data_IF_404531312822
#
_entry.id   IF_404531312822
#
_cell.length_a   1.000
_cell.length_b   1.000
_cell.length_c   1.000
_cell.angle_alpha   90.00
_cell.angle_beta   90.00
_cell.angle_gamma   90.00
#
_symmetry.space_group_name_H-M   'P 1'
#
loop_
_entity.id
_entity.type
_entity.pdbx_description
1 polymer ?
#
# COMPACT_ATOMS: atom_id res chain seq x y z
N UNK A 1 -19.81 19.57 -3.11
CA UNK A 1 -19.18 18.74 -2.09
C UNK A 1 -19.20 18.65 -0.66
N UNK A 2 -19.18 17.68 -0.22
CA UNK A 2 -19.66 16.98 0.78
C UNK A 2 -20.09 17.90 2.23
N UNK A 3 -20.75 18.26 3.26
CA UNK A 3 -20.58 18.51 4.61
C UNK A 3 -20.18 17.93 5.97
N UNK A 4 -20.11 16.83 5.54
CA UNK A 4 -19.72 15.78 7.01
C UNK A 4 -19.22 13.98 6.66
N UNK A 5 -17.98 13.69 6.97
CA UNK A 5 -17.65 12.87 6.36
C UNK A 5 -17.34 11.65 7.48
N UNK A 6 -17.71 10.78 7.30
CA UNK A 6 -17.01 9.26 8.69
C UNK A 6 -15.94 8.98 7.72
N UNK A 7 -14.72 8.86 8.83
CA UNK A 7 -13.58 8.20 8.41
C UNK A 7 -13.78 6.50 9.15
N UNK A 8 -13.59 5.96 7.99
CA UNK A 8 -13.98 4.63 8.72
C UNK A 8 -12.09 3.77 8.83
N UNK A 9 -11.63 4.52 9.57
CA UNK A 9 -10.16 3.97 10.08
C UNK A 9 -9.67 4.60 11.31
N UNK A 10 -8.20 4.51 11.67
CA UNK A 10 -7.70 4.46 12.94
C UNK A 10 -6.43 5.22 13.03
N UNK A 11 -5.43 5.60 13.68
CA UNK A 11 -4.42 5.81 13.61
C UNK A 11 -3.74 6.97 12.48
N UNK A 12 -2.88 7.29 11.79
CA UNK A 12 -2.41 8.07 11.10
C UNK A 12 -3.20 8.90 10.25
N UNK A 13 -3.35 8.02 9.78
CA UNK A 13 -4.24 8.15 8.00
C UNK A 13 -5.67 8.79 8.92
N UNK A 14 -6.71 8.27 9.84
CA UNK A 14 -7.51 9.06 10.19
C UNK A 14 -7.13 10.61 10.30
N UNK A 15 -5.95 10.82 10.88
CA UNK A 15 -5.66 12.18 11.06
C UNK A 15 -5.37 12.86 9.98
N UNK A 16 -4.94 12.00 9.34
CA UNK A 16 -4.65 12.55 7.91
C UNK A 16 -5.47 13.18 6.59
N UNK A 17 -6.86 12.23 7.07
CA UNK A 17 -7.92 12.50 6.12
C UNK A 17 -8.58 13.98 7.34
N UNK A 18 -8.64 13.46 8.72
CA UNK A 18 -9.05 14.73 9.17
C UNK A 18 -8.80 16.10 8.86
N UNK A 19 -7.61 16.08 8.39
CA UNK A 19 -6.52 17.26 8.65
C UNK A 19 -6.97 17.71 6.80
N UNK A 20 -7.35 16.73 5.85
CA UNK A 20 -7.57 17.24 4.84
C UNK A 20 -9.09 18.02 4.67
N UNK A 21 -10.11 17.29 5.34
CA UNK A 21 -11.51 17.37 5.57
C UNK A 21 -11.76 19.10 6.24
N UNK A 22 -10.88 18.97 7.47
CA UNK A 22 -10.61 20.42 7.69
C UNK A 22 -10.58 21.66 7.01
N UNK A 23 -9.34 21.18 6.25
CA UNK A 23 -8.92 22.51 5.30
C UNK A 23 -10.16 22.40 3.73
N UNK A 24 -10.54 21.75 3.74
CA UNK A 24 -11.84 21.53 3.00
C UNK A 24 -13.39 22.34 3.44
N UNK A 25 -13.16 22.36 4.83
CA UNK A 25 -14.60 23.31 5.76
C UNK A 25 -15.46 21.85 5.68
N UNK A 26 -14.94 20.46 5.72
CA UNK A 26 -15.62 19.10 6.04
C UNK A 26 -15.61 18.99 7.66
N UNK A 27 -17.05 18.92 7.59
CA UNK A 27 -16.88 18.15 9.13
C UNK A 27 -16.87 16.55 9.35
N UNK A 28 -16.43 16.10 10.07
CA UNK A 28 -15.10 14.76 10.43
C UNK A 28 -16.44 14.13 11.72
N UNK A 29 -16.94 12.81 10.95
CA UNK A 29 -16.85 11.56 11.98
C UNK A 29 -16.01 10.69 12.28
N UNK A 30 -15.32 10.82 13.56
CA UNK A 30 -14.13 9.30 14.27
C UNK A 30 -15.05 8.23 14.10
N UNK A 31 -14.64 7.05 13.93
CA UNK A 31 -14.81 5.35 14.22
C UNK A 31 -13.55 5.39 15.24
N UNK A 32 -13.70 4.70 16.32
CA UNK A 32 -12.98 4.23 17.62
C UNK A 32 -13.06 2.80 18.17
N UNK A 33 -12.51 2.18 18.56
CA UNK A 33 -12.57 1.04 19.53
C UNK A 33 -12.55 1.86 21.22
N UNK A 34 -12.28 0.62 22.01
CA UNK A 34 -12.59 1.26 23.47
C UNK A 34 -10.51 1.25 23.68
N UNK A 35 -9.96 0.28 22.91
CA UNK A 35 -8.75 0.63 22.72
C UNK A 35 -7.79 2.10 22.61
N UNK A 36 -8.26 3.07 21.50
CA UNK A 36 -8.17 3.82 21.00
C UNK A 36 -8.72 5.43 21.68
N UNK A 37 -9.68 4.95 23.26
CA UNK A 37 -10.55 6.18 23.39
C UNK A 37 -10.02 7.20 24.00
N UNK A 38 -8.34 7.26 24.09
CA UNK A 38 -7.40 8.46 24.16
C UNK A 38 -6.60 9.00 22.57
N UNK A 39 -6.85 8.56 22.01
CA UNK A 39 -6.29 8.62 20.58
C UNK A 39 -6.33 10.38 20.00
N UNK A 40 -5.24 11.19 19.58
CA UNK A 40 -5.72 12.32 19.45
C UNK A 40 -5.70 12.42 18.16
N UNK A 41 -6.24 11.87 17.30
CA UNK A 41 -7.17 12.06 16.18
C UNK A 41 -8.55 11.91 16.57
N UNK A 42 -9.43 11.85 17.70
CA UNK A 42 -10.72 11.89 18.40
C UNK A 42 -10.53 12.96 18.53
N UNK A 43 -9.91 13.51 19.51
CA UNK A 43 -10.08 15.53 19.53
C UNK A 43 -9.93 16.54 18.43
N UNK A 44 -9.26 15.87 17.66
CA UNK A 44 -9.36 16.67 15.91
C UNK A 44 -10.99 16.08 15.53
N UNK A 45 -11.79 15.05 15.53
CA UNK A 45 -12.72 15.09 14.84
C UNK A 45 -13.79 15.79 15.50
N UNK A 46 -15.05 16.31 14.90
CA UNK A 46 -15.85 16.82 15.39
C UNK A 46 -17.36 16.20 16.26
N UNK A 47 -17.15 14.84 15.78
CA UNK A 47 -17.77 13.78 16.29
C UNK A 47 -17.02 12.41 16.69
N UNK A 48 -17.51 11.27 17.31
CA UNK A 48 -16.82 10.45 17.26
C UNK A 48 -17.58 9.00 18.27
N UNK A 49 -18.03 7.73 17.36
CA UNK A 49 -18.50 6.80 18.07
C UNK A 49 -17.31 5.59 18.26
N UNK A 50 -17.74 4.54 19.03
CA UNK A 50 -17.19 3.90 19.99
C UNK A 50 -17.86 2.56 19.03
N UNK A 51 -17.03 1.53 17.91
CA UNK A 51 -17.76 0.46 16.97
C UNK A 51 -17.43 -0.67 18.24
N UNK A 52 -16.73 -0.57 19.15
CA UNK A 52 -17.16 -1.92 19.50
C UNK A 52 -15.63 -2.23 20.06
N UNK A 53 -15.13 -3.88 20.79
CA UNK A 53 -14.08 -3.78 21.47
C UNK A 53 -12.60 -4.02 20.67
N UNK A 54 -11.53 -4.50 20.92
CA UNK A 54 -10.37 -4.36 20.49
C UNK A 54 -10.14 -5.06 19.00
N UNK A 55 -10.19 -6.30 18.99
CA UNK A 55 -10.70 -7.23 17.88
C UNK A 55 -11.54 -5.87 16.93
N UNK A 56 -10.45 -6.27 15.65
CA UNK A 56 -10.80 -5.81 14.33
C UNK A 56 -12.09 -6.45 13.79
N UNK A 57 -12.20 -7.78 13.80
CA UNK A 57 -13.03 -8.70 13.35
C UNK A 57 -14.31 -8.17 14.27
N UNK A 58 -14.65 -7.91 15.41
CA UNK A 58 -15.97 -7.47 16.05
C UNK A 58 -15.84 -5.60 16.35
N UNK A 59 -15.57 -5.35 15.47
CA UNK A 59 -15.47 -3.32 15.35
C UNK A 59 -15.20 -2.95 13.74
N UNK A 60 -13.91 -2.38 13.07
CA UNK A 60 -13.71 -2.02 12.22
C UNK A 60 -13.85 -2.46 10.89
N UNK A 61 -14.23 -4.38 11.05
CA UNK A 61 -14.36 -5.19 10.03
C UNK A 61 -15.91 -5.61 9.93
N UNK A 62 -16.71 -4.69 10.86
CA UNK A 62 -18.06 -4.70 11.00
C UNK A 62 -18.91 -3.91 9.99
N UNK A 63 -19.05 -4.27 8.74
CA UNK A 63 -20.03 -3.19 8.53
C UNK A 63 -21.13 -2.60 9.16
N UNK A 64 -21.73 -3.50 9.42
CA UNK A 64 -22.97 -2.97 10.29
C UNK A 64 -22.99 -1.93 11.26
N UNK A 65 -21.44 -1.76 11.80
CA UNK A 65 -21.33 -1.20 13.05
C UNK A 65 -20.72 0.31 12.53
N UNK A 66 -19.90 0.34 11.09
CA UNK A 66 -19.68 1.19 10.49
C UNK A 66 -20.64 2.03 9.94
N UNK A 67 -21.78 1.22 9.62
CA UNK A 67 -22.47 2.38 8.51
C UNK A 67 -23.53 2.71 9.93
N UNK A 68 -24.04 1.68 10.78
CA UNK A 68 -24.99 2.47 11.94
C UNK A 68 -24.24 3.65 12.76
N UNK A 69 -22.83 3.93 12.83
CA UNK A 69 -22.05 5.06 13.15
C UNK A 69 -22.17 6.33 12.05
N UNK A 70 -21.84 5.80 10.68
CA UNK A 70 -22.51 6.56 9.76
C UNK A 70 -23.87 7.29 9.50
N UNK A 71 -24.78 6.35 9.67
CA UNK A 71 -26.31 6.80 9.94
C UNK A 71 -26.81 8.20 11.54
N UNK A 72 -26.11 7.70 12.11
CA UNK A 72 -26.20 8.26 13.52
C UNK A 72 -25.22 9.56 13.50
N UNK A 73 -23.82 9.50 13.08
CA UNK A 73 -23.19 10.77 12.54
C UNK A 73 -23.87 11.47 11.51
N UNK A 74 -25.29 11.22 10.66
CA UNK A 74 -25.68 12.11 9.20
C UNK A 74 -24.69 12.22 8.46
N UNK A 75 -23.72 11.31 8.25
CA UNK A 75 -22.75 11.40 6.90
C UNK A 75 -23.14 11.58 5.62
N UNK A 76 -23.01 11.95 5.01
CA UNK A 76 -22.85 11.74 3.05
C UNK A 76 -22.25 11.08 2.57
N UNK A 77 -20.50 10.96 3.40
CA UNK A 77 -19.53 10.23 2.46
C UNK A 77 -18.50 9.24 3.46
N UNK A 78 -18.61 8.37 3.13
CA UNK A 78 -17.58 7.27 3.98
C UNK A 78 -15.77 7.40 3.36
N UNK A 79 -15.06 7.72 4.40
CA UNK A 79 -13.46 7.45 3.80
C UNK A 79 -12.90 6.36 4.10
N UNK A 80 -12.74 5.37 3.68
CA UNK A 80 -12.08 3.82 4.28
C UNK A 80 -10.42 4.11 4.37
N UNK A 81 -9.95 4.86 4.19
CA UNK A 81 -8.31 5.15 3.95
C UNK A 81 -7.75 3.89 3.46
N UNK A 82 -7.19 3.32 4.23
CA UNK A 82 -6.10 2.07 3.99
C UNK A 82 -6.67 0.99 4.89
N UNK A 83 -6.44 -0.28 4.50
CA UNK A 83 -6.56 -1.48 5.47
C UNK A 83 -7.80 -1.36 5.71
N UNK A 84 -8.17 -2.52 6.78
CA UNK A 84 -9.51 -2.98 7.20
C UNK A 84 -10.89 -3.29 6.49
N UNK A 85 -11.69 -2.32 5.74
CA UNK A 85 -12.81 -2.39 4.62
C UNK A 85 -12.36 -1.55 3.22
N UNK A 86 -11.29 -0.94 3.21
CA UNK A 86 -10.65 0.12 1.80
C UNK A 86 -10.84 -0.66 0.62
N UNK A 87 -10.82 -2.21 0.65
CA UNK A 87 -10.67 -2.67 -0.53
C UNK A 87 -12.01 -3.72 -0.34
N UNK A 88 -12.79 -3.54 0.01
CA UNK A 88 -14.21 -4.42 0.13
C UNK A 88 -14.73 -4.52 -0.52
N UNK A 89 -15.48 -4.73 -1.98
CA UNK A 89 -16.57 -4.46 -2.43
C UNK A 89 -17.86 -4.03 -2.38
N UNK A 90 -17.82 -5.29 -1.21
CA UNK A 90 -19.59 -5.51 -0.55
C UNK A 90 -19.36 -3.90 0.53
N UNK A 91 -18.74 -3.91 1.44
CA UNK A 91 -18.87 -2.52 2.28
C UNK A 91 -19.50 -1.30 0.60
N UNK A 92 -18.39 -1.04 0.01
CA UNK A 92 -18.24 0.03 -1.05
C UNK A 92 -20.44 -0.08 -1.76
N UNK A 93 -20.57 -1.36 -1.99
CA UNK A 93 -22.18 -1.69 -2.35
C UNK A 93 -23.29 -1.38 -1.30
N UNK A 94 -23.05 -1.60 -0.24
CA UNK A 94 -23.41 -1.16 1.23
C UNK A 94 -23.79 0.14 1.45
N UNK A 95 -22.62 0.39 1.49
CA UNK A 95 -22.57 2.59 1.59
C UNK A 95 -23.26 2.93 0.22
N UNK A 96 -23.20 2.26 -0.72
CA UNK A 96 -24.42 3.08 -1.90
C UNK A 96 -25.96 2.85 -1.69
N UNK A 97 -25.92 1.63 -1.17
CA UNK A 97 -27.18 1.25 -0.97
C UNK A 97 -28.12 2.11 0.22
N UNK A 98 -27.17 2.69 1.13
CA UNK A 98 -27.66 3.24 2.32
C UNK A 98 -27.64 5.28 1.84
N UNK A 99 -27.31 5.04 0.61
CA UNK A 99 -27.05 6.47 0.29
C UNK A 99 -25.75 7.05 0.60
N UNK A 100 -25.28 6.55 1.01
CA UNK A 100 -23.42 7.43 1.36
C UNK A 100 -22.59 7.12 0.64
N UNK A 101 -21.82 7.63 0.17
CA UNK A 101 -21.19 8.14 -0.64
C UNK A 101 -19.75 7.05 -0.72
N UNK A 102 -18.97 5.89 -0.99
CA UNK A 102 -18.05 5.24 -0.84
C UNK A 102 -16.67 6.66 -1.50
N UNK A 103 -15.68 6.83 -0.38
CA UNK A 103 -14.64 7.75 -1.12
C UNK A 103 -13.75 6.34 -1.80
N UNK A 104 -13.56 6.25 -2.72
CA UNK A 104 -12.69 5.05 -3.40
C UNK A 104 -13.49 4.74 -5.20
N UNK A 105 -13.26 3.68 -5.18
CA UNK A 105 -14.21 3.29 -6.11
C UNK A 105 -15.06 2.41 -6.74
N UNK A 106 -15.44 2.60 -7.64
CA UNK A 106 -16.55 1.69 -7.60
C UNK A 106 -16.98 -0.01 -7.17
N UNK A 107 -17.46 -0.56 -6.71
CA UNK A 107 -17.68 -1.74 -6.49
C UNK A 107 -17.36 -2.99 -7.36
N UNK A 108 -17.94 -2.90 -8.25
CA UNK A 108 -17.94 -3.08 -9.92
C UNK A 108 -16.58 -3.21 -10.48
N UNK A 109 -15.78 -1.72 -9.55
CA UNK A 109 -14.16 -1.90 -10.34
C UNK A 109 -13.71 -2.32 -9.43
N UNK A 110 -13.48 -2.37 -7.58
CA UNK A 110 -12.97 -2.97 -6.97
C UNK A 110 -13.26 -4.81 -7.00
N UNK A 111 -14.17 -5.07 -7.29
CA UNK A 111 -14.47 -6.17 -7.67
C UNK A 111 -13.10 -6.90 -8.54
N UNK A 112 -13.31 -6.46 -9.87
CA UNK A 112 -13.09 -6.35 -10.64
C UNK A 112 -11.26 -6.28 -11.29
N UNK A 113 -10.41 -5.63 -9.91
CA UNK A 113 -8.84 -5.63 -9.85
C UNK A 113 -8.83 -5.83 -8.61
N UNK A 114 -9.51 -6.37 -7.57
CA UNK A 114 -9.22 -6.83 -6.35
C UNK A 114 -9.50 -8.69 -6.96
N UNK A 115 -9.86 -8.97 -7.98
CA UNK A 115 -9.95 -10.57 -8.76
C UNK A 115 -8.64 -10.43 -8.97
N UNK A 116 -7.65 -11.26 -8.64
CA UNK A 116 -6.07 -11.45 -9.61
C UNK A 116 -5.57 -12.14 -10.90
N UNK A 117 -6.74 -12.85 -11.00
CA UNK A 117 -7.00 -13.53 -12.30
C UNK A 117 -7.62 -12.67 -13.04
N UNK A 118 -8.58 -12.06 -13.05
CA UNK A 118 -9.60 -11.39 -13.92
C UNK A 118 -8.67 -9.85 -14.11
N UNK A 119 -7.98 -9.29 -12.95
CA UNK A 119 -7.21 -8.32 -13.43
C UNK A 119 -5.96 -8.40 -14.15
N UNK A 120 -5.35 -10.16 -14.00
CA UNK A 120 -4.65 -10.24 -15.39
C UNK A 120 -4.82 -10.17 -16.68
N UNK A 121 -6.23 -11.11 -16.67
CA UNK A 121 -6.72 -10.93 -17.70
C UNK A 121 -7.19 -9.89 -18.51
N UNK A 122 -7.12 -9.03 -18.28
CA UNK A 122 -7.60 -7.68 -18.46
C UNK A 122 -6.60 -6.89 -18.60
N UNK A 123 -5.14 -6.77 -17.50
CA UNK A 123 -3.84 -6.66 -18.01
C UNK A 123 -3.26 -6.95 -19.70
N UNK A 124 -3.32 -8.26 -19.46
CA UNK A 124 -3.33 -9.14 -21.20
C UNK A 124 -3.73 -8.16 -22.23
N UNK A 125 -5.29 -8.20 -22.13
CA UNK A 125 -6.04 -7.71 -22.91
C UNK A 125 -6.32 -6.38 -23.15
N UNK A 126 -5.54 -5.09 -22.62
CA UNK A 126 -5.22 -3.54 -22.68
C UNK A 126 -3.36 -3.63 -22.89
N UNK A 127 -2.46 -4.92 -23.52
CA UNK A 127 -1.35 -5.07 -23.77
C UNK A 127 -0.68 -4.46 -22.45
N UNK A 128 -1.05 -4.84 -21.54
CA UNK A 128 0.04 -4.70 -20.07
C UNK A 128 0.77 -5.69 -19.71
N UNK A 129 2.47 -5.85 -19.82
CA UNK A 129 2.96 -7.24 -19.88
C UNK A 129 2.74 -7.57 -18.27
N UNK A 130 2.45 -8.64 -18.55
CA UNK A 130 2.36 -9.83 -17.10
C UNK A 130 3.44 -11.09 -17.04
N UNK A 131 3.42 -11.31 -16.11
CA UNK A 131 4.55 -12.34 -15.50
C UNK A 131 4.57 -13.85 -16.12
N UNK A 132 5.38 -14.29 -17.13
CA UNK A 132 5.12 -15.53 -17.84
C UNK A 132 4.71 -16.24 -17.03
N UNK A 133 3.85 -17.38 -17.57
CA UNK A 133 2.87 -18.07 -16.60
C UNK A 133 2.23 -19.03 -16.90
N UNK A 134 1.44 -20.07 -16.56
CA UNK A 134 0.59 -20.39 -17.02
C UNK A 134 -1.11 -19.92 -17.63
N UNK A 135 -1.98 -20.48 -18.30
CA UNK A 135 -2.86 -19.82 -18.77
C UNK A 135 -4.15 -20.19 -17.81
N UNK A 136 -4.01 -19.96 -16.28
CA UNK A 136 -4.93 -19.94 -15.54
C UNK A 136 -4.08 -21.37 -13.82
N UNK A 137 -5.20 -22.17 -13.98
CA UNK A 137 -4.67 -22.93 -12.56
C UNK A 137 -4.13 -24.70 -13.37
N UNK A 138 -2.85 -25.45 -12.92
CA UNK A 138 -2.36 -26.06 -14.19
C UNK A 138 -3.16 -27.28 -12.57
N UNK A 139 -3.96 -28.45 -13.63
CA UNK A 139 -4.52 -29.52 -13.88
C UNK A 139 -3.41 -30.76 -12.90
N UNK A 140 -2.27 -30.55 -13.39
CA UNK A 140 -1.38 -31.70 -13.12
C UNK A 140 0.30 -31.67 -13.43
N UNK A 141 1.27 -32.21 -12.74
CA UNK A 141 2.21 -32.07 -12.48
C UNK A 141 3.10 -31.80 -14.00
N UNK A 142 2.38 -32.92 -15.24
CA UNK A 142 2.84 -33.20 -16.55
C UNK A 142 2.50 -31.56 -17.25
N UNK A 143 1.19 -30.90 -16.94
CA UNK A 143 1.04 -29.94 -17.59
C UNK A 143 1.71 -28.77 -17.06
N UNK A 144 2.09 -28.65 -15.64
CA UNK A 144 3.12 -28.00 -15.33
C UNK A 144 4.51 -27.80 -15.46
N UNK A 145 4.74 -29.04 -15.56
CA UNK A 145 6.09 -29.51 -16.27
C UNK A 145 6.48 -28.74 -18.27
N UNK A 146 5.31 -28.42 -18.75
CA UNK A 146 5.36 -28.11 -19.83
C UNK A 146 5.11 -26.86 -19.95
N UNK A 147 4.45 -26.24 -18.71
CA UNK A 147 4.25 -24.62 -19.02
C UNK A 147 5.99 -24.19 -18.34
N UNK A 148 6.26 -24.85 -17.55
CA UNK A 148 7.91 -24.83 -16.76
C UNK A 148 8.75 -24.15 -17.85
N UNK A 149 8.60 -25.48 -18.60
CA UNK A 149 10.06 -25.86 -20.18
C UNK A 149 9.22 -24.65 -20.91
N UNK A 150 8.15 -23.88 -21.05
CA UNK A 150 7.77 -23.15 -22.19
C UNK A 150 8.29 -21.61 -21.45
N UNK A 151 8.32 -21.41 -20.82
CA UNK A 151 8.34 -20.22 -19.90
C UNK A 151 10.04 -20.11 -19.22
N UNK A 152 10.51 -20.88 -19.67
CA UNK A 152 11.99 -20.91 -18.90
C UNK A 152 11.98 -21.39 -17.19
N UNK A 153 12.97 -22.31 -16.56
CA UNK A 153 13.54 -22.61 -15.12
C UNK A 153 14.50 -20.91 -15.03
N UNK A 154 13.83 -20.49 -14.05
CA UNK A 154 13.49 -20.91 -12.44
C UNK A 154 12.04 -20.55 -12.51
N UNK A 155 10.86 -21.34 -11.91
CA UNK A 155 9.50 -20.86 -11.77
C UNK A 155 8.71 -20.66 -10.39
N UNK A 156 7.92 -19.90 -10.10
CA UNK A 156 7.64 -20.02 -9.26
C UNK A 156 5.98 -20.25 -9.04
N UNK A 157 5.73 -21.56 -7.96
CA UNK A 157 4.40 -22.14 -8.27
C UNK A 157 3.71 -21.24 -6.65
N UNK A 158 2.45 -21.19 -7.52
CA UNK A 158 1.67 -20.24 -6.35
C UNK A 158 0.15 -20.93 -6.56
N UNK A 159 -0.23 -20.92 -4.95
CA UNK A 159 -1.85 -21.00 -4.79
C UNK A 159 -2.59 -20.29 -5.42
N UNK A 160 -3.66 -20.54 -5.70
CA UNK A 160 -4.86 -19.46 -6.41
C UNK A 160 -5.40 -18.74 -5.28
N UNK A 161 -5.73 -19.49 -3.88
CA UNK A 161 -6.30 -18.75 -3.13
C UNK A 161 -5.44 -18.04 -1.66
N UNK A 162 -4.39 -17.97 -2.27
CA UNK A 162 -3.02 -17.54 -1.39
C UNK A 162 -3.17 -16.24 -1.61
N UNK A 163 -2.15 -15.64 -0.43
CA UNK A 163 -2.04 -14.07 -0.31
C UNK A 163 -0.48 -13.63 0.98
N UNK A 164 0.17 -12.60 0.33
CA UNK A 164 1.33 -12.86 1.73
C UNK A 164 2.16 -13.39 1.53
N UNK A 165 2.81 -13.91 0.44
CA UNK A 165 3.97 -14.80 0.24
C UNK A 165 3.23 -16.41 0.96
N UNK A 166 2.13 -16.71 1.65
CA UNK A 166 1.87 -17.97 1.82
C UNK A 166 1.53 -18.92 0.56
N UNK A 167 2.11 -20.28 0.67
CA UNK A 167 2.03 -21.20 -0.56
C UNK A 167 2.71 -20.67 -1.87
N UNK A 168 4.00 -20.47 -2.04
CA UNK A 168 4.60 -19.71 -3.03
C UNK A 168 5.83 -20.55 -2.58
N UNK A 169 6.42 -21.72 -3.59
CA UNK A 169 7.47 -22.06 -3.41
C UNK A 169 8.57 -21.85 -5.22
N UNK A 170 9.64 -21.51 -5.18
CA UNK A 170 10.76 -21.54 -6.36
C UNK A 170 11.24 -23.06 -6.70
N UNK A 171 10.65 -22.83 -8.20
CA UNK A 171 11.53 -24.37 -8.20
C UNK A 171 12.64 -24.39 -9.18
N UNK A 172 13.88 -24.30 -9.03
CA UNK A 172 14.89 -24.18 -10.10
C UNK A 172 14.97 -24.86 -11.32
N UNK A 173 14.56 -26.21 -11.16
CA UNK A 173 14.74 -27.32 -12.08
C UNK A 173 12.68 -28.24 -12.12
N UNK A 174 12.73 -29.32 -13.01
CA UNK A 174 11.86 -30.42 -13.33
C UNK A 174 11.62 -30.63 -11.90
N UNK A 175 12.99 -31.64 -11.24
CA UNK A 175 12.78 -32.01 -9.97
C UNK A 175 12.23 -31.63 -8.82
N UNK A 176 12.79 -30.33 -8.96
CA UNK A 176 12.34 -29.39 -7.78
C UNK A 176 10.62 -28.70 -7.58
N UNK A 177 10.48 -29.03 -9.16
CA UNK A 177 9.34 -28.47 -9.16
C UNK A 177 8.11 -29.33 -8.57
N UNK A 178 8.29 -30.70 -9.63
CA UNK A 178 7.66 -31.52 -8.51
C UNK A 178 6.90 -31.49 -7.12
N UNK A 179 8.33 -31.47 -6.98
CA UNK A 179 8.58 -31.21 -5.16
C UNK A 179 7.58 -30.31 -4.71
N UNK A 180 7.88 -28.98 -5.24
CA UNK A 180 7.18 -27.69 -4.74
C UNK A 180 5.57 -27.70 -4.96
N UNK A 181 5.32 -28.65 -6.15
CA UNK A 181 3.97 -28.30 -6.14
C UNK A 181 2.97 -29.12 -5.49
N UNK A 182 3.33 -30.98 -5.09
CA UNK A 182 2.83 -31.24 -3.53
C UNK A 182 2.77 -30.92 -2.63
N UNK A 183 4.13 -29.74 -2.39
CA UNK A 183 3.74 -29.06 -1.33
C UNK A 183 3.04 -28.00 -0.69
N UNK A 184 2.94 -27.16 -1.70
CA UNK A 184 2.32 -26.33 -2.20
C UNK A 184 0.80 -26.35 -1.90
N UNK A 185 0.57 -27.00 -3.02
CA UNK A 185 -1.02 -28.12 -3.14
C UNK A 185 -1.98 -28.41 -1.67
N UNK A 186 -0.74 -29.09 -0.73
CA UNK A 186 -1.30 -29.54 0.01
C UNK A 186 -1.09 -28.02 1.50
N UNK A 187 -0.26 -27.81 1.21
CA UNK A 187 -0.09 -25.92 2.22
C UNK A 187 -1.63 -25.48 1.97
N UNK A 188 -1.78 -25.11 1.12
CA UNK A 188 -3.16 -23.98 0.26
C UNK A 188 -4.20 -24.52 0.70
N UNK A 189 -4.16 -26.41 0.91
CA UNK A 189 -5.54 -26.69 1.16
C UNK A 189 -6.08 -26.73 2.11
N UNK A 190 -4.69 -26.97 3.15
CA UNK A 190 -4.88 -26.71 4.69
C UNK A 190 -4.97 -25.15 5.06
N UNK A 191 -4.22 -24.25 4.69
CA UNK A 191 -4.51 -23.10 4.86
C UNK A 191 -5.84 -22.98 4.28
N UNK A 192 -6.01 -22.58 3.07
CA UNK A 192 -7.23 -22.05 2.28
C UNK A 192 -8.54 -22.81 2.29
N UNK A 193 -8.67 -24.27 2.30
CA UNK A 193 -9.81 -24.48 1.84
C UNK A 193 -9.40 -25.16 0.01
N UNK A 194 -8.42 -24.73 -0.19
CA UNK A 194 -8.75 -24.58 -1.88
C UNK A 194 -6.78 -24.90 -2.11
N UNK A 195 -6.70 -26.14 -3.11
CA UNK A 195 -5.56 -26.53 -3.16
C UNK A 195 -4.77 -26.27 -4.75
N UNK A 196 -5.32 -25.47 -5.40
CA UNK A 196 -5.74 -24.92 -7.02
C UNK A 196 -4.07 -23.98 -6.97
N UNK A 197 -3.55 -25.04 -7.89
CA UNK A 197 -1.96 -23.83 -8.26
C UNK A 197 -1.82 -23.40 -9.47
N UNK A 198 -1.08 -22.39 -9.79
CA UNK A 198 -0.94 -21.96 -11.04
C UNK A 198 0.59 -21.50 -11.02
N UNK A 199 1.30 -21.30 -12.09
CA UNK A 199 2.73 -21.46 -12.89
C UNK A 199 3.12 -19.90 -13.07
N UNK A 200 4.28 -19.23 -12.24
CA UNK A 200 4.89 -18.41 -13.05
C UNK A 200 6.28 -17.92 -12.63
N UNK A 201 6.60 -17.23 -14.00
CA UNK A 201 8.32 -16.95 -14.23
C UNK A 201 8.33 -16.44 -12.52
N UNK A 202 10.12 -17.21 -12.44
CA UNK A 202 10.81 -16.63 -10.95
C UNK A 202 11.26 -15.43 -12.01
N UNK A 203 11.09 -14.42 -11.17
CA UNK A 203 11.87 -12.61 -11.31
C UNK A 203 13.19 -12.73 -10.56
N UNK A 204 14.16 -12.96 -10.81
CA UNK A 204 15.09 -13.03 -9.93
C UNK A 204 15.40 -11.53 -9.20
N UNK A 205 15.48 -11.54 -8.23
CA UNK A 205 16.34 -9.94 -7.86
C UNK A 205 15.47 -8.50 -8.43
N UNK A 206 14.14 -8.84 -8.49
CA UNK A 206 13.33 -7.57 -8.72
C UNK A 206 13.42 -6.43 -8.23
N UNK A 207 12.92 -5.33 -8.75
CA UNK A 207 12.37 -4.17 -7.51
C UNK A 207 11.12 -4.33 -7.78
N UNK A 208 10.99 -3.01 -7.12
CA UNK A 208 9.20 -2.81 -6.91
C UNK A 208 8.54 -1.79 -7.28
N UNK A 209 8.40 -1.70 -8.13
CA UNK A 209 8.01 -0.17 -8.44
C UNK A 209 6.30 -0.18 -8.64
N UNK A 210 5.91 0.75 -8.63
CA UNK A 210 4.38 1.24 -8.39
C UNK A 210 4.33 2.54 -9.00
N UNK A 211 3.14 2.59 -9.74
CA UNK A 211 2.35 3.53 -10.04
C UNK A 211 1.27 4.48 -9.34
N UNK A 212 1.08 5.51 -8.89
CA UNK A 212 -0.32 6.32 -8.13
C UNK A 212 -0.84 6.90 -9.98
N UNK A 213 -2.17 6.19 -9.51
CA UNK A 213 -3.20 6.98 -10.32
C UNK A 213 -4.44 7.64 -9.59
N UNK A 214 -4.88 8.59 -10.88
CA UNK A 214 -6.16 8.97 -10.07
C UNK A 214 -7.01 9.06 -11.25
N UNK A 215 -8.46 9.16 -11.12
CA UNK A 215 -9.08 8.97 -12.09
C UNK A 215 -10.89 9.91 -11.29
N UNK A 216 -11.08 9.97 -12.73
CA UNK A 216 -12.54 10.71 -11.96
C UNK A 216 -13.63 9.97 -13.02
N UNK A 217 -15.42 10.50 -12.60
CA UNK A 217 -15.93 10.27 -13.24
C UNK A 217 -16.68 10.58 -14.35
N UNK A 218 -15.85 11.25 -15.01
CA UNK A 218 -16.01 11.50 -16.38
C UNK A 218 -14.80 10.85 -17.16
N UNK A 219 -14.08 9.83 -17.11
CA UNK A 219 -13.37 9.25 -17.17
C UNK A 219 -12.08 8.90 -17.83
N UNK A 220 -11.81 10.42 -17.15
CA UNK A 220 -10.23 11.26 -16.96
C UNK A 220 -9.75 9.97 -16.52
N UNK A 221 -8.47 9.35 -16.49
CA UNK A 221 -7.55 9.03 -15.65
C UNK A 221 -6.20 9.21 -16.35
N UNK A 222 -5.26 9.44 -15.08
CA UNK A 222 -3.71 10.29 -15.11
C UNK A 222 -3.06 9.30 -14.12
N UNK A 223 -1.84 9.29 -14.63
CA UNK A 223 -0.73 8.72 -13.54
C UNK A 223 -0.09 9.94 -12.52
N UNK A 224 0.09 9.99 -11.78
CA UNK A 224 1.04 10.54 -10.62
C UNK A 224 2.40 9.89 -10.53
N UNK A 225 3.38 9.64 -11.19
CA UNK A 225 4.22 9.12 -11.64
C UNK A 225 4.34 7.85 -10.73
N UNK A 226 5.44 7.50 -10.35
CA UNK A 226 5.98 6.28 -10.07
C UNK A 226 6.32 6.50 -8.46
N UNK A 227 6.08 5.05 -7.70
CA UNK A 227 7.44 4.87 -6.45
C UNK A 227 8.20 3.60 -6.43
N UNK A 228 9.19 3.52 -5.89
CA UNK A 228 9.75 2.52 -5.72
C UNK A 228 9.59 2.47 -4.27
N UNK A 229 9.09 0.28 -4.19
CA UNK A 229 8.77 0.38 -2.69
C UNK A 229 9.63 -1.09 -2.55
N UNK A 230 11.05 -0.79 -3.66
CA UNK A 230 12.12 -1.83 -3.21
C UNK A 230 12.43 -2.67 -1.71
N UNK A 231 12.85 -1.48 -0.87
CA UNK A 231 13.01 -1.65 0.22
C UNK A 231 11.84 -1.85 1.34
N UNK A 232 12.18 -3.88 1.42
CA UNK A 232 10.98 -4.56 1.80
C UNK A 232 11.36 -5.86 2.80
N UNK A 233 10.85 -6.26 3.64
CA UNK A 233 10.84 -7.35 4.61
C UNK A 233 9.62 -8.21 4.41
N UNK A 234 9.80 -9.33 3.75
CA UNK A 234 8.75 -10.33 3.23
C UNK A 234 7.21 -10.06 3.43
N UNK A 235 7.71 -9.00 2.30
CA UNK A 235 6.46 -7.85 1.52
C UNK A 235 5.98 -7.28 2.42
N UNK A 236 6.52 -6.52 3.34
CA UNK A 236 6.13 -5.22 3.98
C UNK A 236 7.30 -4.50 4.04
N UNK A 237 6.76 -3.38 3.17
CA UNK A 237 7.62 -2.21 2.47
C UNK A 237 7.94 -1.14 3.84
N UNK A 238 9.40 -1.24 3.70
CA UNK A 238 10.08 -0.40 4.76
C UNK A 238 10.60 1.34 4.75
N UNK A 239 11.38 1.33 3.49
CA UNK A 239 11.39 2.99 3.07
C UNK A 239 10.95 2.57 1.61
N UNK A 240 10.12 3.88 1.41
CA UNK A 240 9.75 3.92 -0.22
C UNK A 240 10.30 5.41 -0.86
N UNK A 241 10.63 5.07 -1.96
CA UNK A 241 10.97 6.76 -3.11
C UNK A 241 10.26 7.14 -4.12
N UNK A 242 10.31 8.56 -4.24
CA UNK A 242 9.61 8.58 -5.05
C UNK A 242 10.55 10.08 -5.64
N UNK A 243 11.22 10.29 -7.45
CA UNK A 243 10.77 9.08 -8.01
C UNK A 243 11.59 7.80 -7.93
N UNK A 244 11.33 6.90 -8.63
CA UNK A 244 12.07 5.46 -8.62
C UNK A 244 13.87 5.65 -8.92
N UNK A 245 14.74 5.52 -7.95
CA UNK A 245 16.32 5.92 -8.77
C UNK A 245 16.39 4.77 -9.71
N UNK A 246 17.16 5.61 -10.72
CA UNK A 246 17.92 4.65 -11.44
C UNK A 246 16.96 3.65 -12.62
N UNK A 247 15.34 4.23 -12.74
CA UNK A 247 14.89 3.80 -13.63
C UNK A 247 14.83 4.63 -14.65
N UNK A 248 15.23 3.64 -16.11
CA UNK A 248 14.93 4.10 -17.05
C UNK A 248 13.93 5.44 -17.42
N UNK A 249 14.06 6.43 -18.30
CA UNK A 249 12.64 7.21 -18.26
C UNK A 249 12.19 6.65 -19.09
N UNK A 250 12.33 6.07 -20.56
CA UNK A 250 11.67 5.10 -21.59
C UNK A 250 10.92 3.97 -20.81
N UNK A 251 11.37 3.22 -19.18
CA UNK A 251 11.12 2.52 -18.95
C UNK A 251 9.57 2.46 -17.63
N UNK A 252 10.03 3.89 -17.35
CA UNK A 252 9.17 4.79 -16.56
C UNK A 252 8.16 5.12 -17.40
N UNK A 253 8.24 6.11 -18.33
CA UNK A 253 6.76 6.20 -18.81
C UNK A 253 6.09 5.08 -19.50
N UNK A 254 6.72 3.87 -20.20
CA UNK A 254 5.64 2.60 -20.34
C UNK A 254 5.27 2.44 -19.10
N UNK A 255 5.96 1.69 -18.00
CA UNK A 255 5.34 1.53 -17.10
C UNK A 255 4.00 2.37 -16.61
N UNK A 256 4.25 3.63 -15.93
CA UNK A 256 2.96 4.86 -16.16
C UNK A 256 1.73 4.86 -16.94
N UNK A 257 1.99 4.48 -18.23
CA UNK A 257 1.20 4.50 -19.60
C UNK A 257 0.47 3.00 -19.08
N UNK A 258 0.91 2.00 -18.84
CA UNK A 258 0.45 0.83 -18.56
C UNK A 258 -0.43 0.75 -17.43
N UNK A 259 -0.27 1.60 -16.44
CA UNK A 259 -0.89 1.65 -15.41
C UNK A 259 -2.43 2.38 -15.84
N UNK A 260 -2.17 3.88 -16.48
CA UNK A 260 -3.60 4.59 -16.91
C UNK A 260 -4.35 3.59 -17.79
N UNK A 261 -3.96 2.86 -19.03
CA UNK A 261 -4.59 1.81 -19.58
C UNK A 261 -5.16 0.89 -19.03
N UNK A 262 -4.52 0.06 -18.14
CA UNK A 262 -5.38 -0.66 -17.50
C UNK A 262 -6.89 -0.42 -16.52
N UNK A 263 -6.07 1.31 -15.68
CA UNK A 263 -7.33 1.44 -14.87
C UNK A 263 -8.42 1.77 -15.96
N UNK A 264 -8.08 3.09 -16.93
CA UNK A 264 -9.41 3.56 -17.87
C UNK A 264 -10.10 1.97 -18.70
N UNK A 265 -9.43 0.93 -19.07
CA UNK A 265 -9.99 -0.10 -19.32
C UNK A 265 -11.06 -1.12 -18.00
N UNK A 266 -11.04 -0.67 -16.85
CA UNK A 266 -11.32 -1.60 -15.43
C UNK A 266 -12.52 -0.21 -15.38
N UNK A 267 -12.61 0.54 -15.98
CA UNK A 267 -13.62 1.65 -15.76
C UNK A 267 -13.84 2.17 -13.83
N UNK A 268 -12.42 2.16 -13.31
CA UNK A 268 -11.74 2.57 -12.40
C UNK A 268 -11.70 3.95 -12.44
N UNK A 269 -12.50 4.72 -11.07
CA UNK A 269 -12.66 6.22 -10.34
C UNK A 269 -11.59 5.79 -9.41
N UNK A 270 -11.39 7.53 -8.89
CA UNK A 270 -10.52 7.75 -7.43
C UNK A 270 -9.09 7.23 -7.41
N UNK A 271 -8.38 7.39 -6.63
CA UNK A 271 -7.14 7.01 -6.38
C UNK A 271 -7.09 5.62 -6.16
N UNK A 272 -5.70 5.34 -7.07
CA UNK A 272 -5.42 3.54 -6.90
C UNK A 272 -3.84 3.67 -7.15
N UNK A 273 -3.32 2.03 -6.76
CA UNK A 273 -1.51 2.28 -7.22
C UNK A 273 -1.74 1.11 -8.04
N UNK A 274 -1.14 0.81 -9.17
CA UNK A 274 -0.83 -0.18 -10.05
C UNK A 274 0.56 -0.74 -9.76
N UNK A 275 0.33 -2.07 -9.09
CA UNK A 275 1.98 -2.15 -8.62
C UNK A 275 2.74 -3.15 -9.91
N UNK A 276 3.96 -2.83 -10.00
CA UNK A 276 4.83 -4.13 -10.79
C UNK A 276 6.30 -4.26 -10.30
N UNK A 277 6.54 -5.41 -11.16
CA UNK A 277 7.76 -5.86 -10.57
C UNK A 277 9.00 -5.45 -12.56
N UNK A 278 9.88 -4.94 -11.66
CA UNK A 278 11.00 -4.80 -12.46
C UNK A 278 11.97 -5.60 -12.28
N UNK A 279 12.54 -5.93 -13.85
CA UNK A 279 13.91 -7.15 -13.57
C UNK A 279 15.10 -6.36 -13.88
N UNK A 280 16.45 -6.98 -13.81
CA UNK A 280 17.25 -6.28 -13.94
C UNK A 280 17.81 -5.98 -15.33
N UNK A 281 16.96 -6.22 -16.48
CA UNK A 281 17.16 -5.73 -17.37
C UNK A 281 15.76 -4.79 -18.23
N UNK A 282 15.23 -4.21 -17.59
CA UNK A 282 14.46 -2.97 -17.53
C UNK A 282 12.99 -3.80 -17.85
N UNK A 283 12.73 -5.07 -18.24
CA UNK A 283 11.32 -5.47 -18.22
C UNK A 283 10.66 -5.45 -17.05
N UNK A 284 9.36 -5.40 -17.36
CA UNK A 284 8.74 -5.01 -16.10
C UNK A 284 7.16 -5.62 -16.85
N UNK A 285 6.66 -5.83 -15.83
CA UNK A 285 5.59 -6.99 -15.13
C UNK A 285 4.23 -6.56 -14.11
N UNK A 286 3.10 -6.35 -14.77
CA UNK A 286 1.90 -6.29 -13.77
C UNK A 286 1.71 -7.17 -12.62
N UNK A 287 1.63 -6.87 -11.13
CA UNK A 287 1.10 -7.52 -10.04
C UNK A 287 -0.47 -7.56 -9.97
N UNK A 288 -0.61 -6.65 -9.30
CA UNK A 288 -1.55 -6.17 -8.98
C UNK A 288 -2.35 -4.62 -8.90
N UNK A 289 -3.80 -4.34 -8.56
CA UNK A 289 -4.17 -3.62 -8.57
C UNK A 289 -4.40 -3.34 -6.46
N UNK A 290 -4.21 -1.49 -5.87
CA UNK A 290 -4.56 -1.74 -4.96
C UNK A 290 -5.91 -0.87 -5.11
N UNK A 291 -6.70 -1.31 -4.94
CA UNK A 291 -8.18 -0.07 -5.15
C UNK A 291 -8.44 0.80 -3.87
N UNK A 292 -7.01 1.34 -3.25
CA UNK A 292 -7.15 2.61 -2.43
C UNK A 292 -6.20 3.93 -1.98
N UNK A 293 -6.12 4.53 -1.48
CA UNK A 293 -5.08 4.97 -1.31
C UNK A 293 -4.41 4.11 -0.32
N UNK A 294 -2.64 4.01 -0.66
CA UNK A 294 -1.51 3.52 -0.06
C UNK A 294 -0.90 4.08 0.97
N UNK A 295 0.09 3.53 2.08
CA UNK A 295 0.62 4.30 2.89
C UNK A 295 1.68 5.01 2.49
N UNK A 296 1.94 4.75 1.49
CA UNK A 296 3.42 5.80 0.71
C UNK A 296 2.98 6.74 0.06
N UNK A 297 1.72 7.34 -0.15
CA UNK A 297 1.19 8.07 -0.77
C UNK A 297 2.09 9.42 -0.43
N UNK A 298 2.56 9.38 0.78
CA UNK A 298 2.73 10.97 0.96
C UNK A 298 4.21 11.32 -0.08
N UNK A 299 5.23 10.36 -0.05
CA UNK A 299 6.21 10.72 -1.45
C UNK A 299 5.83 11.37 -2.48
N UNK A 300 4.48 10.50 -3.26
CA UNK A 300 3.69 11.46 -4.38
C UNK A 300 3.56 12.59 -4.23
N UNK A 301 2.42 12.76 -3.09
CA UNK A 301 2.17 14.11 -2.78
C UNK A 301 3.38 15.23 -2.62
N UNK A 302 4.90 15.01 -1.73
CA UNK A 302 5.97 15.88 -1.86
C UNK A 302 6.41 16.29 -3.14
N UNK A 303 6.45 14.89 -3.72
CA UNK A 303 7.05 15.31 -5.07
C UNK A 303 6.68 16.21 -6.50
N UNK A 304 5.28 15.75 -6.50
CA UNK A 304 4.04 16.45 -7.30
C UNK A 304 3.22 17.98 -6.57
N UNK A 305 2.99 17.63 -5.64
CA UNK A 305 2.58 19.15 -4.84
C UNK A 305 1.15 18.69 -4.81
N UNK A 306 0.58 17.35 -5.10
CA UNK A 306 -1.05 17.04 -5.11
C UNK A 306 -1.34 16.38 -3.61
N UNK A 307 -2.35 16.84 -3.21
CA UNK A 307 -2.73 16.12 -2.06
C UNK A 307 -4.18 15.28 -2.45
N UNK A 308 -3.34 14.14 -2.18
CA UNK A 308 -4.17 12.94 -2.79
C UNK A 308 -5.59 12.75 -2.14
N UNK A 309 -5.16 13.06 -0.45
CA UNK A 309 -6.94 12.39 0.16
C UNK A 309 -7.37 13.83 -0.55
N UNK A 310 -7.50 15.41 -0.58
CA UNK A 310 -8.41 15.80 -0.56
C UNK A 310 -8.96 15.71 -2.54
N UNK A 311 -7.75 15.42 -3.11
CA UNK A 311 -8.43 14.87 -4.57
C UNK A 311 -9.46 13.58 -4.47
N UNK A 312 -9.07 12.43 -3.71
CA UNK A 312 -9.85 11.87 -3.40
C UNK A 312 -11.62 12.34 -2.59
N UNK A 313 -11.68 13.22 -1.79
CA UNK A 313 -12.92 13.82 -1.82
C UNK A 313 -13.31 14.47 -2.77
N UNK A 314 -12.90 15.28 -3.39
CA UNK A 314 -13.50 16.23 -4.36
C UNK A 314 -13.55 15.37 -5.92
N UNK A 315 -13.08 14.44 -6.17
CA UNK A 315 -13.67 13.06 -7.16
C UNK A 315 -14.83 12.27 -6.45
N UNK A 316 -14.63 12.07 -5.43
CA UNK A 316 -16.04 11.30 -4.82
C UNK A 316 -17.02 12.14 -4.78
N UNK A 317 -17.05 13.76 -4.57
CA UNK A 317 -17.87 14.79 -4.23
C UNK A 317 -18.80 14.67 -5.92
N UNK A 318 -18.20 14.37 -6.94
CA UNK A 318 -18.44 14.41 -8.37
C UNK A 318 -17.53 15.47 -9.11
N UNK A 319 -16.53 16.28 -8.13
CA UNK A 319 -15.66 17.03 -9.41
C UNK A 319 -14.77 16.55 -10.02
N UNK A 320 -14.67 17.00 -11.21
CA UNK A 320 -13.65 16.64 -12.28
C UNK A 320 -12.02 16.93 -12.05
N UNK A 321 -11.11 16.36 -12.22
CA UNK A 321 -9.39 16.18 -11.98
C UNK A 321 -9.75 17.81 -12.55
N UNK A 322 -8.86 18.53 -11.23
CA UNK A 322 -8.51 20.00 -11.83
C UNK A 322 -7.14 20.06 -12.56
N UNK A 323 -6.77 18.96 -13.11
CA UNK A 323 -5.28 18.88 -13.97
C UNK A 323 -5.28 17.93 -14.59
N UNK A 324 -4.78 18.08 -15.78
CA UNK A 324 -4.43 16.93 -17.10
C UNK A 324 -2.90 16.55 -17.24
N UNK A 325 -2.56 15.23 -17.45
CA UNK A 325 -1.41 14.54 -17.39
C UNK A 325 -0.44 15.38 -17.51
N UNK A 326 -0.44 16.65 -18.33
CA UNK A 326 0.43 17.52 -18.77
C UNK A 326 1.18 18.77 -18.01
N UNK A 327 0.09 18.47 -17.26
CA UNK A 327 0.32 19.42 -15.75
C UNK A 327 0.97 18.81 -14.76
N UNK A 328 0.83 17.30 -14.50
CA UNK A 328 1.55 16.85 -13.29
C UNK A 328 3.06 16.43 -13.52
N UNK A 329 3.79 17.10 -13.10
CA UNK A 329 5.28 16.94 -12.62
C UNK A 329 6.26 16.92 -11.62
N UNK A 330 7.25 15.94 -11.70
CA UNK A 330 7.74 15.54 -10.45
C UNK A 330 8.74 16.53 -9.89
N UNK A 331 9.26 17.09 -8.87
CA UNK A 331 10.42 17.73 -8.34
C UNK A 331 11.15 17.26 -7.28
N UNK A 332 12.43 17.40 -7.51
CA UNK A 332 12.96 16.80 -6.38
C UNK A 332 12.92 15.76 -6.58
N UNK A 333 13.50 14.42 -5.21
CA UNK A 333 13.06 13.58 -4.42
C UNK A 333 12.75 13.39 -3.10
N UNK A 334 11.78 12.24 -3.01
CA UNK A 334 10.92 12.26 -1.76
C UNK A 334 11.62 11.02 -0.93
N UNK A 335 11.58 10.83 -0.09
CA UNK A 335 12.15 9.49 0.56
C UNK A 335 11.19 9.33 2.26
N UNK A 336 10.41 8.09 2.14
CA UNK A 336 9.29 8.21 3.42
C UNK A 336 10.31 6.87 4.35
N UNK A 337 10.34 6.87 5.38
CA UNK A 337 10.49 5.54 6.15
C UNK A 337 9.37 4.92 7.14
N UNK A 338 8.71 4.33 7.11
CA UNK A 338 7.78 3.65 8.16
C UNK A 338 8.51 3.25 9.58
N UNK A 339 7.99 3.45 10.67
CA UNK A 339 8.37 3.94 11.68
C UNK A 339 7.13 2.86 12.95
N UNK A 340 7.51 1.79 12.66
CA UNK A 340 6.68 0.99 13.36
C UNK A 340 7.76 0.77 14.60
N UNK A 341 7.07 0.49 15.52
CA UNK A 341 7.35 -0.03 17.08
C UNK A 341 7.11 -1.89 17.14
N UNK A 342 9.05 -1.70 16.40
CA UNK A 342 9.24 -2.99 16.74
C UNK A 342 10.55 -3.68 16.75
N UNK A 343 10.97 -4.66 17.10
CA UNK A 343 12.23 -4.71 17.41
C UNK A 343 13.33 -5.62 16.27
N UNK A 344 13.74 -4.72 15.28
CA UNK A 344 14.62 -5.05 14.04
C UNK A 344 15.53 -6.13 14.54
N UNK A 345 16.23 -6.17 16.02
CA UNK A 345 17.42 -7.48 16.21
C UNK A 345 16.58 -8.49 16.57
N UNK A 346 15.37 -9.10 17.05
CA UNK A 346 14.46 -9.28 17.24
C UNK A 346 13.61 -9.94 16.09
N UNK A 347 13.68 -10.35 15.29
CA UNK A 347 12.96 -10.80 13.97
C UNK A 347 12.12 -9.92 14.05
N UNK A 348 11.90 -8.53 13.95
CA UNK A 348 11.14 -7.68 13.74
C UNK A 348 9.58 -7.89 14.77
N UNK A 349 10.45 -8.20 16.03
CA UNK A 349 9.31 -9.14 17.00
C UNK A 349 8.14 -7.37 17.16
N UNK A 350 6.65 -7.61 17.54
CA UNK A 350 6.63 -6.38 17.80
C UNK A 350 6.83 -5.47 19.26
N UNK A 351 6.42 -4.65 19.43
CA UNK A 351 6.88 -3.99 20.96
C UNK A 351 5.97 -2.83 21.22
N UNK A 352 4.49 -3.61 21.40
CA UNK A 352 3.61 -2.65 22.20
C UNK A 352 4.26 -1.94 23.76
N UNK A 353 3.62 -1.20 24.24
CA UNK A 353 3.93 0.04 25.18
C UNK A 353 3.38 1.30 24.97
N UNK A 354 3.78 1.80 26.51
CA UNK A 354 3.79 3.23 26.29
C UNK A 354 4.76 3.61 25.98
N UNK A 355 4.76 4.72 24.95
CA UNK A 355 5.23 6.26 24.49
C UNK A 355 5.85 6.84 25.75
N UNK A 356 7.06 7.00 26.55
CA UNK A 356 7.14 7.95 27.34
C UNK A 356 7.47 9.16 27.18
N UNK A 357 8.21 9.42 25.68
CA UNK A 357 8.87 10.68 25.02
C UNK A 357 8.36 10.33 23.75
N UNK A 358 8.18 11.59 23.01
CA UNK A 358 7.95 11.42 21.48
C UNK A 358 9.09 13.09 21.24
N UNK A 359 9.98 13.03 20.26
CA UNK A 359 9.95 14.48 19.87
C UNK A 359 9.89 14.17 18.33
N UNK A 360 9.48 14.92 17.75
CA UNK A 360 9.39 14.99 16.19
C UNK A 360 10.30 15.48 15.66
N UNK A 361 11.03 15.18 14.18
CA UNK A 361 12.19 15.47 13.28
C UNK A 361 11.18 17.12 13.05
N UNK A 362 12.35 18.17 12.82
CA UNK A 362 11.46 18.86 11.94
C UNK A 362 12.44 19.88 10.88
N UNK A 363 12.50 20.94 10.08
CA UNK A 363 13.35 21.04 9.38
C UNK A 363 12.66 21.21 7.93
N UNK A 364 13.32 22.14 7.11
CA UNK A 364 13.02 22.47 5.61
C UNK A 364 13.18 21.24 5.25
N UNK A 365 11.63 20.72 4.02
CA UNK A 365 11.60 19.31 4.02
C UNK A 365 11.43 18.02 4.22
N UNK A 366 10.77 18.48 6.05
CA UNK A 366 10.85 16.94 7.06
C UNK A 366 9.05 17.00 6.64
N UNK A 367 8.62 15.95 7.08
CA UNK A 367 7.43 15.69 7.50
C UNK A 367 6.76 14.87 7.93
N UNK A 368 6.35 14.76 8.96
CA UNK A 368 6.11 13.76 10.17
C UNK A 368 4.98 13.15 10.24
N UNK A 369 4.14 12.38 9.62
CA UNK A 369 2.76 11.99 9.48
C UNK A 369 2.61 10.72 10.85
N UNK A 370 2.14 11.14 12.14
CA UNK A 370 1.97 10.36 13.11
C UNK A 370 0.91 10.86 14.05
N UNK A 371 0.12 9.66 14.65
CA UNK A 371 -0.95 9.79 15.51
C UNK A 371 -0.64 9.92 16.90
N UNK A 372 0.86 9.03 17.06
CA UNK A 372 1.07 9.20 18.63
C UNK A 372 1.54 10.10 19.13
N UNK A 373 1.64 9.99 20.64
CA UNK A 373 2.07 11.62 21.42
C UNK A 373 2.67 11.00 22.66
N UNK A 374 3.42 11.65 23.40
CA UNK A 374 3.66 11.41 24.71
C UNK A 374 2.57 10.79 25.87
N UNK A 375 2.77 9.22 26.38
CA UNK A 375 1.27 8.96 26.96
C UNK A 375 0.67 7.86 26.13
N UNK A 376 0.46 8.10 24.62
CA UNK A 376 0.04 6.63 24.12
C UNK A 376 0.47 5.84 24.15
N UNK A 377 -0.49 4.76 24.19
CA UNK A 377 -0.26 3.32 24.17
C UNK A 377 -0.25 2.29 22.90
N UNK A 378 0.69 2.24 22.64
CA UNK A 378 1.06 1.29 21.14
C UNK A 378 0.30 -0.46 21.48
N UNK A 379 -1.14 -0.72 20.86
CA UNK A 379 -1.50 -1.96 21.59
C UNK A 379 -1.13 -2.78 20.59
N UNK A 380 -1.39 -4.18 21.19
CA UNK A 380 -0.89 -5.64 20.28
C UNK A 380 -1.85 -6.02 19.24
N UNK A 381 -2.93 -4.83 19.53
CA UNK A 381 -4.30 -5.63 18.37
C UNK A 381 -4.18 -5.07 16.70
N UNK A 382 -3.51 -4.41 16.58
CA UNK A 382 -3.12 -3.73 15.36
C UNK A 382 -1.90 -3.39 14.48
N UNK A 383 -1.46 -3.18 13.37
CA UNK A 383 -0.21 -2.82 13.01
C UNK A 383 0.30 -1.97 13.50
N UNK A 384 1.88 -2.29 13.60
CA UNK A 384 3.26 -1.69 14.41
C UNK A 384 3.21 -0.05 14.14
N UNK A 385 2.93 0.23 12.65
CA UNK A 385 3.14 1.46 12.32
C UNK A 385 2.68 3.09 13.20
N UNK A 386 3.46 3.22 13.53
CA UNK A 386 3.44 4.35 14.77
C UNK A 386 3.81 5.57 13.64
N UNK A 387 4.30 6.29 12.95
CA UNK A 387 4.22 7.32 11.72
C UNK A 387 5.17 6.69 10.61
N UNK A 388 5.20 7.79 9.63
CA UNK A 388 5.96 8.17 8.76
C UNK A 388 6.55 9.12 8.90
N UNK A 389 8.18 8.95 8.25
CA UNK A 389 9.03 9.94 8.33
C UNK A 389 9.34 10.28 6.86
N UNK A 390 8.99 11.32 6.41
CA UNK A 390 9.14 11.75 4.84
C UNK A 390 9.77 12.95 4.76
N UNK A 391 10.94 12.51 3.77
CA UNK A 391 11.68 14.18 3.56
C UNK A 391 11.59 13.96 2.20
N UNK A 392 11.59 15.65 1.63
CA UNK A 392 11.94 16.03 0.06
C UNK A 392 12.91 17.19 -0.07
N UNK A 393 13.62 16.70 -1.06
CA UNK A 393 15.14 17.88 -1.40
C UNK A 393 14.90 17.73 -2.87
N UNK A 394 15.96 18.78 -3.53
CA UNK A 394 15.89 18.93 -4.73
C UNK A 394 16.58 17.89 -5.16
N UNK A 395 17.67 16.70 -4.98
CA UNK A 395 18.24 15.74 -4.99
C UNK A 395 17.64 14.50 -4.42
N UNK A 396 18.29 13.46 -4.78
CA UNK A 396 18.22 12.25 -4.11
C UNK A 396 19.05 11.74 -2.81
N UNK A 397 20.07 12.27 -3.10
CA UNK A 397 21.35 12.81 -2.14
C UNK A 397 21.19 13.47 -1.42
N UNK A 398 20.49 14.84 -1.44
CA UNK A 398 20.39 15.62 -0.52
C UNK A 398 19.38 14.54 0.45
N UNK A 399 18.18 14.23 -0.28
CA UNK A 399 17.43 13.62 0.61
C UNK A 399 17.50 12.23 1.25
N UNK A 400 18.55 11.74 1.13
CA UNK A 400 18.96 10.51 1.85
C UNK A 400 20.17 11.59 3.34
N UNK A 401 20.60 12.56 2.74
CA UNK A 401 21.54 13.10 4.01
C UNK A 401 20.27 13.99 5.09
N UNK A 402 18.86 14.29 4.24
CA UNK A 402 18.07 15.00 5.39
C UNK A 402 17.60 13.84 5.95
N UNK A 403 16.93 12.86 5.34
CA UNK A 403 16.30 11.49 5.94
C UNK A 403 16.78 10.98 7.38
N UNK A 404 18.48 10.59 7.33
CA UNK A 404 19.39 10.18 7.96
C UNK A 404 19.44 11.67 8.98
N UNK A 405 19.51 12.57 9.17
CA UNK A 405 20.02 13.77 10.39
C UNK A 405 18.30 13.39 10.79
N UNK A 406 17.62 13.44 10.02
CA UNK A 406 15.77 13.31 10.63
C UNK A 406 15.40 12.79 11.37
N UNK A 407 16.17 11.16 10.98
CA UNK A 407 16.26 10.07 11.83
C UNK A 407 16.60 10.12 13.29
N UNK A 408 18.06 10.61 13.05
CA UNK A 408 18.59 10.84 14.77
C UNK A 408 18.28 11.95 15.40
N UNK A 409 17.12 13.04 15.01
CA UNK A 409 16.73 13.91 15.58
C UNK A 409 15.43 13.12 16.23
N UNK A 410 14.55 12.35 15.51
CA UNK A 410 13.87 11.62 16.15
C UNK A 410 14.03 10.99 17.52
N UNK A 411 13.24 10.79 18.49
CA UNK A 411 13.34 10.53 19.86
C UNK A 411 12.09 9.68 20.34
N UNK A 412 11.91 8.47 20.24
CA UNK A 412 10.70 7.53 20.85
C UNK A 412 11.36 6.85 21.88
N UNK A 413 10.40 6.98 23.06
CA UNK A 413 11.12 6.50 24.49
C UNK A 413 9.86 5.36 24.86
N UNK A 414 9.68 4.27 25.38
CA UNK A 414 9.00 3.06 25.93
C UNK A 414 8.73 2.07 25.08
N UNK A 415 9.39 2.30 24.12
CA UNK A 415 9.01 0.82 23.42
C UNK A 415 9.87 0.54 21.99
N UNK A 416 10.31 -0.23 21.64
CA UNK A 416 11.16 -0.62 20.13
C UNK A 416 10.83 0.19 18.91
N UNK A 417 11.94 0.79 18.13
CA UNK A 417 11.50 1.29 16.84
C UNK A 417 12.32 0.40 15.58
N UNK A 418 11.67 0.30 14.53
CA UNK A 418 12.45 0.56 13.60
C UNK A 418 13.62 1.32 13.09
N UNK A 419 13.81 2.41 13.80
CA UNK A 419 14.67 4.08 13.37
C UNK A 419 16.09 3.39 13.57
N UNK A 420 16.51 2.73 13.99
CA UNK A 420 18.23 1.93 14.29
C UNK A 420 18.57 1.29 12.57
N UNK A 421 17.28 0.64 12.62
CA UNK A 421 17.59 -0.61 11.15
C UNK A 421 17.31 0.93 9.91
N UNK A 422 16.41 1.74 9.95
CA UNK A 422 16.44 2.37 9.00
C UNK A 422 18.00 3.32 8.82
N UNK A 423 18.53 3.65 9.63
CA UNK A 423 20.02 4.20 9.45
C UNK A 423 20.88 3.61 9.01
N UNK A 424 20.84 2.42 9.28
CA UNK A 424 21.73 1.09 9.14
C UNK A 424 21.85 1.04 7.52
N UNK A 425 20.28 0.87 7.15
CA UNK A 425 19.87 0.84 5.75
C UNK A 425 20.23 1.71 4.89
N UNK A 426 20.14 3.38 5.27
CA UNK A 426 20.56 4.84 4.79
C UNK A 426 21.91 4.44 4.47
N UNK A 427 23.01 3.96 5.51
CA UNK A 427 24.01 3.90 5.58
C UNK A 427 25.13 3.18 4.97
N UNK A 428 23.99 2.22 4.05
CA UNK A 428 24.76 1.23 3.16
C UNK A 428 24.57 1.44 1.89
N UNK A 429 25.76 1.59 1.17
CA UNK A 429 26.74 2.05 0.05
C UNK A 429 25.58 1.41 -0.95
N UNK A 430 24.92 0.15 -0.75
CA UNK A 430 23.90 -0.33 -2.04
C UNK A 430 22.67 0.56 -2.18
N UNK A 431 22.31 0.88 -0.79
CA UNK A 431 21.25 2.05 -0.74
C UNK A 431 21.30 3.17 -1.49
N UNK A 432 22.89 3.84 -1.37
CA UNK A 432 23.19 4.92 -1.99
C UNK A 432 23.23 4.91 -3.08
N UNK A 433 23.49 3.80 -4.18
CA UNK A 433 23.81 3.47 -5.10
C UNK A 433 22.72 3.21 -5.78
N UNK A 434 21.36 2.77 -5.26
CA UNK A 434 20.25 2.12 -5.65
C UNK A 434 20.65 1.10 -6.30
N UNK A 435 21.32 -0.19 -6.01
CA UNK A 435 21.76 -1.56 -5.94
C UNK A 435 20.67 -2.49 -5.28
N UNK A 436 19.55 -2.24 -4.97
CA UNK A 436 18.46 -3.20 -3.95
C UNK A 436 17.97 -3.84 -4.74
N UNK A 437 17.83 -4.63 -4.06
CA UNK A 437 16.39 -5.76 -4.58
C UNK A 437 15.24 -5.97 -3.33
N UNK A 438 14.42 -6.72 -3.82
CA UNK A 438 13.00 -6.49 -2.73
C UNK A 438 13.43 -8.00 -1.86
N UNK A 439 14.95 -8.57 -2.05
CA UNK A 439 14.91 -9.72 -1.17
C UNK A 439 16.29 -8.90 -0.10
N UNK A 440 16.77 -8.06 -0.52
CA UNK A 440 17.95 -7.08 0.19
C UNK A 440 18.26 -6.96 1.69
N UNK A 441 17.11 -7.02 2.20
CA UNK A 441 16.70 -6.83 3.83
C UNK A 441 17.37 -8.39 4.17
N UNK A 442 16.46 -9.11 3.71
CA UNK A 442 16.54 -10.54 4.37
C UNK A 442 18.52 -11.00 4.06
N UNK A 443 18.58 -10.71 3.04
CA UNK A 443 20.17 -11.52 2.66
C UNK A 443 21.05 -10.30 3.53
N UNK A 444 20.60 -9.30 4.20
CA UNK A 444 21.85 -8.50 4.55
C UNK A 444 21.77 -8.50 5.90
N UNK A 445 20.39 -8.40 6.71
CA UNK A 445 19.80 -8.41 7.98
C UNK A 445 18.85 -9.70 8.23
N UNK A 446 19.82 -11.08 8.36
CA UNK A 446 18.89 -12.20 8.26
C UNK A 446 18.67 -12.35 9.83
N UNK A 447 17.09 -12.84 10.07
CA UNK A 447 16.58 -12.84 11.91
C UNK A 447 16.72 -13.69 12.40
#
# INVERSE_FOLDING_TARGET
>A
MFKRILIANRGEIALRIIRACRELGIETVAVFIEADRGSAYLEMADAAYCIGPPKAADSYLKIDRVISAAEIGNVQAIHPGYGFLAENAHFAEVCRSCNIEFIGPSHEAMALVGDKNAARRLAREVGVPTVPGSDGLVKDSREAVAVARRIGFPVLVKASAGGGGRGMRVALDEEALVAALKQAEAEADAAFGNGELYLEKYVEHPRHVEVQVLADHAGNAIHLWERDCTMQRRHQKLIEESPAPRLDDSVRRAICDSAVRLIKAAGYTNAGTVEFIVDRQGHYYFIEVNARIQVEHPVTEMVTGIDLIKAQIRVAAGEPLPFRQEDVRTRGAAIECRINAEDATKGFRPSPGTIHRIIPPGGFGVRFDSHVHTGYTVTPYYDSLIGKLIVHQPTRDEAIACVKRALRELRIEGVRTTVPLHVEILDHPAFSEARVDTTFIERTWPS
#
